data_IF_585671687457
#
_entry.id   IF_585671687457
#
_cell.length_a   1.000
_cell.length_b   1.000
_cell.length_c   1.000
_cell.angle_alpha   90.00
_cell.angle_beta   90.00
_cell.angle_gamma   90.00
#
_symmetry.space_group_name_H-M   'P 1'
#
loop_
_entity.id
_entity.type
_entity.pdbx_description
1 polymer ?
#
# COMPACT_ATOMS: atom_id res chain seq x y z
N UNK A 1 4.42 82.39 29.37
CA UNK A 1 3.58 81.80 28.58
C UNK A 1 2.50 81.38 28.76
N UNK A 2 1.67 80.44 28.30
CA UNK A 2 0.42 79.59 28.54
C UNK A 2 1.05 77.94 29.19
N UNK A 3 -0.03 77.85 30.29
CA UNK A 3 -0.94 76.80 30.40
C UNK A 3 -0.88 75.53 29.22
N UNK A 4 -0.95 74.11 29.68
CA UNK A 4 -2.06 73.78 31.00
C UNK A 4 -1.43 72.31 31.46
N UNK A 5 -1.75 71.52 32.45
CA UNK A 5 -2.96 70.55 32.65
C UNK A 5 -3.09 69.74 31.79
N UNK A 6 -3.32 68.33 31.97
CA UNK A 6 -3.70 67.51 32.94
C UNK A 6 -3.30 65.92 32.50
N UNK A 7 -2.70 65.26 33.37
CA UNK A 7 -3.50 64.61 34.71
C UNK A 7 -2.67 63.56 35.51
N UNK A 8 -2.93 63.52 36.73
CA UNK A 8 -3.33 62.43 37.58
C UNK A 8 -3.94 60.78 37.23
N UNK A 9 -3.46 59.82 37.06
CA UNK A 9 -3.74 58.20 37.38
C UNK A 9 -4.59 57.98 38.36
N UNK A 10 -5.85 57.47 38.31
CA UNK A 10 -6.87 57.14 39.08
C UNK A 10 -7.24 55.77 39.49
N UNK A 11 -6.80 54.93 40.67
CA UNK A 11 -7.69 53.82 41.41
C UNK A 11 -7.07 52.50 40.07
N UNK A 12 -7.34 51.44 40.71
CA UNK A 12 -7.55 50.96 42.45
C UNK A 12 -7.26 49.53 43.28
N UNK A 13 -7.37 48.68 44.09
CA UNK A 13 -7.01 48.13 44.93
C UNK A 13 -7.61 46.29 44.35
N UNK A 14 -6.94 45.88 44.05
CA UNK A 14 -7.13 44.01 44.19
C UNK A 14 -8.17 43.27 44.16
N UNK A 15 -8.15 42.39 43.71
CA UNK A 15 -9.08 41.21 44.25
C UNK A 15 -8.45 40.20 43.57
N UNK A 16 -8.05 39.12 44.76
CA UNK A 16 -8.01 37.60 44.36
C UNK A 16 -9.12 37.03 44.47
N UNK A 17 -9.08 36.31 43.23
CA UNK A 17 -9.83 34.71 43.14
C UNK A 17 -9.06 33.39 42.16
N UNK A 18 -8.95 32.29 43.14
CA UNK A 18 -8.03 31.30 42.48
C UNK A 18 -9.06 30.94 41.13
N UNK A 19 -8.10 30.33 40.10
CA UNK A 19 -9.05 29.81 38.87
C UNK A 19 -8.20 28.11 38.90
N UNK A 20 -9.68 27.30 39.31
CA UNK A 20 -9.42 25.95 39.35
C UNK A 20 -8.93 25.88 37.64
N UNK A 21 -7.89 25.15 37.50
CA UNK A 21 -7.71 24.63 35.86
C UNK A 21 -8.41 23.24 36.43
N UNK A 22 -9.55 23.32 35.90
CA UNK A 22 -9.90 21.56 35.44
C UNK A 22 -9.14 21.18 34.67
N UNK A 23 -8.16 19.72 34.99
CA UNK A 23 -8.14 19.46 34.51
C UNK A 23 -8.35 18.57 33.12
N UNK A 24 -7.90 18.74 31.83
CA UNK A 24 -8.13 17.70 30.55
C UNK A 24 -8.64 16.38 31.27
N UNK A 25 -9.46 15.72 30.97
CA UNK A 25 -9.72 14.16 31.08
C UNK A 25 -8.08 13.55 30.16
N UNK A 26 -7.49 13.09 31.20
CA UNK A 26 -6.79 12.13 30.31
C UNK A 26 -7.18 11.11 29.34
N UNK A 27 -6.19 10.89 28.21
CA UNK A 27 -6.40 10.07 27.21
C UNK A 27 -6.71 8.96 27.85
N UNK A 28 -7.68 8.11 27.58
CA UNK A 28 -8.37 6.64 27.70
C UNK A 28 -7.36 5.97 27.29
N UNK A 29 -6.83 4.94 28.29
CA UNK A 29 -6.11 4.10 28.49
C UNK A 29 -6.06 3.22 27.46
N UNK A 30 -5.38 2.43 26.44
CA UNK A 30 -5.58 1.79 25.20
C UNK A 30 -6.46 0.68 26.11
N UNK A 31 -7.71 0.00 25.90
CA UNK A 31 -8.14 -1.52 26.31
C UNK A 31 -7.31 -2.45 26.15
N UNK A 32 -6.71 -2.79 27.41
CA UNK A 32 -6.61 -4.17 27.45
C UNK A 32 -7.13 -5.15 27.09
N UNK A 33 -6.51 -5.71 26.27
CA UNK A 33 -6.81 -7.08 25.31
C UNK A 33 -7.44 -8.50 25.93
N UNK A 34 -8.25 -8.52 26.10
CA UNK A 34 -8.20 -10.00 27.00
C UNK A 34 -7.33 -11.35 27.07
N UNK A 35 -7.20 -11.73 28.26
CA UNK A 35 -5.86 -12.82 28.23
C UNK A 35 -6.37 -14.19 27.31
N UNK A 36 -5.70 -14.12 26.31
CA UNK A 36 -5.72 -16.49 26.16
C UNK A 36 -6.45 -16.69 25.14
N UNK A 37 -7.34 -16.22 24.36
CA UNK A 37 -7.31 -16.64 22.89
C UNK A 37 -6.50 -17.06 22.22
N UNK A 38 -6.18 -18.34 22.30
CA UNK A 38 -4.94 -18.98 20.98
C UNK A 38 -5.57 -18.83 19.71
N UNK A 39 -4.41 -17.73 18.91
CA UNK A 39 -4.95 -17.90 17.71
C UNK A 39 -4.81 -18.64 17.17
N UNK A 40 -5.90 -19.15 16.07
CA UNK A 40 -6.37 -19.79 15.40
C UNK A 40 -4.94 -20.57 14.52
N UNK A 41 -4.79 -21.53 14.19
CA UNK A 41 -3.57 -22.39 13.38
C UNK A 41 -4.86 -24.02 12.41
N UNK A 42 -4.38 -23.66 10.84
CA UNK A 42 -5.00 -24.62 10.55
C UNK A 42 -4.60 -25.81 10.99
N UNK A 43 -4.71 -27.23 10.73
CA UNK A 43 -4.15 -28.37 11.57
C UNK A 43 -2.94 -28.27 10.14
N UNK A 44 -2.00 -28.69 10.48
CA UNK A 44 -1.08 -29.22 9.67
C UNK A 44 -1.13 -29.98 8.78
N UNK A 45 -2.08 -31.05 8.73
CA UNK A 45 -2.78 -31.93 7.64
C UNK A 45 -2.87 -31.11 6.47
N UNK A 46 -3.63 -30.00 6.26
CA UNK A 46 -4.01 -28.81 6.29
C UNK A 46 -3.20 -27.78 5.39
N UNK A 47 -2.14 -27.80 5.80
CA UNK A 47 -1.29 -26.77 5.77
C UNK A 47 -0.22 -27.27 4.80
N UNK A 48 0.34 -28.60 5.06
CA UNK A 48 0.99 -29.53 4.14
C UNK A 48 0.68 -29.54 2.68
N UNK A 49 -1.02 -30.11 2.62
CA UNK A 49 -1.64 -30.23 2.05
C UNK A 49 -2.10 -29.12 0.66
N UNK A 50 -1.70 -27.97 1.35
CA UNK A 50 -1.69 -26.56 0.90
C UNK A 50 -0.68 -26.15 0.18
N UNK A 51 0.37 -26.14 0.93
CA UNK A 51 1.71 -25.58 0.33
C UNK A 51 2.12 -27.01 -0.72
N UNK A 52 1.53 -28.10 -1.10
CA UNK A 52 1.84 -28.93 -1.72
C UNK A 52 0.55 -29.06 -3.18
N UNK A 53 -0.09 -27.34 -2.97
CA UNK A 53 -0.43 -27.04 -4.25
C UNK A 53 0.67 -26.31 -5.02
N UNK A 54 1.76 -25.68 -4.25
CA UNK A 54 2.80 -24.53 -5.42
C UNK A 54 3.62 -25.59 -5.45
N UNK A 55 3.76 -26.00 -6.54
CA UNK A 55 5.33 -27.18 -7.13
C UNK A 55 5.84 -25.79 -7.27
N UNK A 56 7.01 -25.98 -6.73
CA UNK A 56 8.87 -25.13 -6.69
C UNK A 56 9.53 -25.30 -8.60
N UNK A 57 9.59 -24.35 -9.06
CA UNK A 57 10.11 -24.40 -10.48
C UNK A 57 11.13 -23.44 -10.58
N UNK A 58 12.45 -23.90 -10.88
CA UNK A 58 13.52 -22.62 -10.27
C UNK A 58 13.62 -22.19 -11.60
N UNK A 59 13.05 -20.70 -11.97
CA UNK A 59 13.35 -20.06 -13.48
C UNK A 59 14.67 -19.46 -13.19
N UNK A 60 15.20 -20.46 -14.35
CA UNK A 60 16.51 -20.20 -14.84
C UNK A 60 16.20 -19.57 -16.57
N UNK A 61 16.31 -18.72 -17.25
CA UNK A 61 16.38 -18.52 -18.21
C UNK A 61 18.11 -18.15 -18.40
N UNK A 62 18.37 -18.16 -19.55
CA UNK A 62 19.55 -18.19 -20.41
C UNK A 62 19.73 -16.00 -20.11
N UNK A 63 20.89 -15.88 -19.62
CA UNK A 63 21.27 -14.46 -19.40
C UNK A 63 23.01 -13.61 -19.81
N UNK A 64 23.42 -15.05 -20.75
CA UNK A 64 24.62 -14.58 -21.20
C UNK A 64 24.51 -13.50 -22.16
N UNK A 65 23.75 -13.60 -23.00
CA UNK A 65 23.64 -12.27 -24.35
C UNK A 65 23.12 -10.72 -23.49
N UNK A 66 23.03 -10.92 -22.33
CA UNK A 66 22.68 -9.73 -21.68
C UNK A 66 24.36 -8.99 -21.39
N UNK A 67 23.80 -7.46 -21.48
CA UNK A 67 24.99 -6.46 -21.06
C UNK A 67 25.20 -6.46 -19.47
N UNK A 68 26.48 -5.96 -19.03
CA UNK A 68 26.62 -5.31 -17.49
C UNK A 68 26.10 -4.52 -17.54
N UNK A 69 25.36 -3.87 -18.40
CA UNK A 69 24.56 -2.16 -18.34
C UNK A 69 23.16 -2.67 -18.40
N UNK A 70 23.02 -3.77 -19.09
CA UNK A 70 21.48 -4.66 -18.94
C UNK A 70 20.86 -4.94 -17.56
N UNK A 71 22.56 -5.80 -17.06
CA UNK A 71 21.60 -6.42 -15.65
C UNK A 71 21.94 -5.21 -14.72
N UNK A 72 22.93 -4.61 -14.46
CA UNK A 72 22.74 -3.34 -13.30
C UNK A 72 20.77 -2.90 -13.67
N UNK A 73 20.74 -2.75 -14.86
CA UNK A 73 19.08 -2.00 -14.75
C UNK A 73 18.29 -3.07 -14.15
N UNK A 74 18.17 -4.55 -14.39
CA UNK A 74 17.13 -5.39 -14.02
C UNK A 74 17.29 -5.78 -12.89
N UNK A 75 18.96 -5.40 -11.97
CA UNK A 75 19.27 -5.49 -10.55
C UNK A 75 18.13 -4.38 -9.71
N UNK A 76 18.23 -2.99 -10.62
CA UNK A 76 17.07 -1.87 -9.90
C UNK A 76 16.18 -2.63 -10.23
N UNK A 77 15.40 -3.27 -11.12
CA UNK A 77 14.02 -3.14 -11.49
C UNK A 77 13.36 -3.93 -10.44
N UNK A 78 14.47 -5.01 -10.04
CA UNK A 78 13.81 -6.01 -9.66
C UNK A 78 13.56 -5.27 -7.53
N UNK A 79 14.66 -4.65 -7.45
CA UNK A 79 14.60 -3.95 -6.15
C UNK A 79 13.36 -2.52 -6.44
N UNK A 80 12.67 -2.61 -7.21
CA UNK A 80 11.58 -1.95 -7.37
C UNK A 80 10.32 -2.69 -7.48
N UNK A 81 10.48 -4.22 -8.22
CA UNK A 81 9.41 -5.06 -7.50
C UNK A 81 9.30 -5.46 -6.65
N UNK A 82 10.33 -5.63 -5.48
CA UNK A 82 9.60 -5.82 -4.25
C UNK A 82 9.58 -5.13 -3.48
N UNK A 83 9.61 -3.67 -3.73
CA UNK A 83 8.84 -2.27 -3.52
C UNK A 83 6.83 -2.38 -3.61
N UNK A 84 6.94 -2.71 -5.00
CA UNK A 84 5.34 -2.86 -5.12
C UNK A 84 4.74 -4.08 -4.65
N UNK A 85 5.70 -5.39 -4.46
CA UNK A 85 4.85 -6.63 -3.03
C UNK A 85 5.04 -6.00 -1.87
N UNK A 86 5.94 -5.18 -1.55
CA UNK A 86 5.33 -4.33 0.21
C UNK A 86 3.89 -3.68 -0.23
N UNK A 87 4.29 -2.82 -1.20
CA UNK A 87 2.81 -2.08 -1.43
C UNK A 87 1.67 -2.73 -1.49
N UNK A 88 1.75 -3.95 -2.49
CA UNK A 88 0.70 -5.37 -2.78
C UNK A 88 0.44 -5.94 -1.40
N UNK A 89 0.81 -6.13 -0.98
CA UNK A 89 0.86 -6.97 0.71
C UNK A 89 0.01 -6.25 1.72
N UNK A 90 0.19 -4.69 1.71
CA UNK A 90 -0.79 -3.61 2.27
C UNK A 90 -2.02 -3.38 1.36
N UNK A 91 -2.03 -3.42 0.61
CA UNK A 91 -3.28 -3.50 -0.24
C UNK A 91 -4.31 -4.66 0.21
N UNK A 92 -3.86 -5.70 -0.27
CA UNK A 92 -4.36 -7.13 0.68
C UNK A 92 -5.04 -6.66 1.94
N UNK A 93 -4.06 -6.41 2.71
CA UNK A 93 -4.16 -6.13 4.24
C UNK A 93 -3.70 -4.83 4.83
N UNK A 94 -3.87 -3.93 5.68
CA UNK A 94 -2.93 -2.92 6.04
C UNK A 94 -2.41 -4.28 7.18
N UNK A 95 -3.51 -5.11 7.97
CA UNK A 95 -2.89 -5.81 8.69
C UNK A 95 -1.91 -6.67 8.23
N UNK A 96 -1.52 -7.25 7.37
CA UNK A 96 -0.83 -8.56 6.87
C UNK A 96 0.70 -7.62 7.58
N UNK A 97 1.28 -6.76 7.51
CA UNK A 97 2.75 -5.85 8.05
C UNK A 97 2.91 -6.74 9.37
N UNK A 98 2.27 -6.13 10.34
CA UNK A 98 2.02 -6.37 11.50
C UNK A 98 1.76 -8.39 12.06
N UNK A 99 1.05 -8.61 11.25
CA UNK A 99 0.59 -9.93 11.18
C UNK A 99 1.21 -11.21 10.99
N UNK A 100 2.30 -10.88 9.73
CA UNK A 100 3.24 -11.33 9.46
C UNK A 100 4.53 -11.44 10.55
N UNK A 101 5.08 -10.94 10.65
CA UNK A 101 6.43 -9.98 11.96
C UNK A 101 5.53 -10.62 13.32
N UNK A 102 4.28 -10.69 13.60
CA UNK A 102 4.08 -11.61 15.07
C UNK A 102 4.00 -13.30 14.90
N UNK A 103 3.95 -13.61 13.41
CA UNK A 103 4.14 -15.13 13.44
C UNK A 103 5.19 -15.59 12.99
N UNK A 104 6.79 -14.16 12.52
CA UNK A 104 7.72 -14.77 12.59
C UNK A 104 8.24 -14.85 13.87
N UNK A 105 7.92 -14.00 15.11
CA UNK A 105 8.54 -13.82 16.28
C UNK A 105 7.45 -15.11 17.24
N UNK A 106 6.84 -15.74 16.67
CA UNK A 106 5.98 -16.68 17.70
C UNK A 106 6.83 -17.89 17.85
N UNK A 107 6.24 -18.85 18.80
CA UNK A 107 7.24 -19.87 19.19
C UNK A 107 6.22 -21.25 18.48
N UNK A 108 5.47 -20.90 17.00
CA UNK A 108 4.18 -21.78 16.61
C UNK A 108 5.02 -22.99 16.06
N UNK A 109 4.77 -24.15 16.12
CA UNK A 109 5.47 -25.31 15.89
C UNK A 109 5.75 -25.67 14.08
N UNK A 110 4.67 -24.77 13.71
CA UNK A 110 4.67 -24.71 12.39
C UNK A 110 4.94 -23.26 11.37
N UNK A 111 6.01 -22.69 12.33
CA UNK A 111 6.03 -21.13 11.72
C UNK A 111 6.89 -21.42 10.57
N UNK A 112 8.23 -21.68 10.12
CA UNK A 112 8.50 -21.24 9.05
C UNK A 112 7.33 -21.89 7.54
N UNK A 113 6.66 -22.65 8.01
CA UNK A 113 5.50 -23.26 6.41
C UNK A 113 4.25 -22.33 7.14
N UNK A 114 4.02 -21.66 7.85
CA UNK A 114 2.98 -20.59 8.16
C UNK A 114 3.75 -19.56 7.63
N UNK A 115 5.08 -19.11 7.61
CA UNK A 115 5.25 -17.86 6.49
C UNK A 115 5.63 -18.45 5.12
N UNK A 116 5.87 -19.48 4.88
CA UNK A 116 6.07 -20.29 3.26
C UNK A 116 5.11 -19.41 2.22
N UNK A 117 3.93 -20.22 3.24
CA UNK A 117 2.22 -20.33 2.85
C UNK A 117 2.07 -18.61 2.96
N UNK A 118 2.10 -18.05 3.77
CA UNK A 118 1.74 -16.72 4.01
C UNK A 118 2.12 -15.23 2.94
N UNK A 119 3.24 -15.97 2.44
CA UNK A 119 4.12 -15.36 1.45
C UNK A 119 3.29 -15.55 0.10
N UNK A 120 3.09 -16.71 -0.32
CA UNK A 120 2.97 -17.46 -1.52
C UNK A 120 1.28 -17.03 -1.67
N UNK A 121 0.68 -16.32 -0.80
CA UNK A 121 -0.96 -16.26 -0.39
C UNK A 121 -0.94 -14.58 -0.30
N UNK A 122 0.08 -13.48 -0.37
CA UNK A 122 0.08 -12.27 0.24
C UNK A 122 -0.58 -11.98 1.53
N UNK A 123 -0.34 -13.01 2.21
CA UNK A 123 -1.86 -13.09 3.71
C UNK A 123 -2.13 -14.38 4.26
N UNK A 124 -2.81 -14.32 5.58
CA UNK A 124 -3.22 -15.48 6.31
C UNK A 124 -4.33 -15.96 5.42
N UNK A 125 -4.58 -16.02 4.27
CA UNK A 125 -5.88 -16.43 3.56
C UNK A 125 -5.52 -18.09 2.43
N UNK A 126 -6.06 -18.50 2.04
CA UNK A 126 -6.29 -20.12 1.11
C UNK A 126 -6.46 -19.61 -0.21
N UNK A 127 -5.79 -18.54 -1.02
CA UNK A 127 -6.18 -18.19 -2.05
C UNK A 127 -6.29 -19.25 -3.23
N UNK A 128 -6.49 -20.28 -3.19
CA UNK A 128 -6.56 -21.55 -3.92
C UNK A 128 -8.23 -22.01 -3.40
N UNK A 129 -8.56 -21.58 -1.90
CA UNK A 129 -9.26 -22.44 -1.29
C UNK A 129 -10.37 -20.81 -0.96
N UNK A 130 -10.72 -20.16 -1.82
CA UNK A 130 -11.82 -19.48 -1.35
C UNK A 130 -11.65 -18.32 -0.23
N UNK A 131 -10.21 -18.01 -0.21
CA UNK A 131 -9.93 -16.92 0.88
C UNK A 131 -9.92 -17.42 1.79
N UNK A 132 -10.20 -18.50 2.60
CA UNK A 132 -10.19 -19.57 3.90
C UNK A 132 -9.14 -18.94 4.68
N UNK A 133 -9.49 -18.67 5.88
CA UNK A 133 -8.20 -18.37 6.46
C UNK A 133 -7.07 -19.54 7.11
N UNK A 134 -6.11 -19.68 7.08
CA UNK A 134 -5.49 -20.72 7.85
C UNK A 134 -4.50 -20.06 9.08
N UNK A 135 -4.63 -19.11 9.21
CA UNK A 135 -3.98 -18.53 10.70
C UNK A 135 -4.92 -16.62 10.79
N UNK A 136 -5.56 -17.34 12.31
CA UNK A 136 -6.51 -16.52 12.71
C UNK A 136 -7.72 -16.61 12.46
N UNK A 137 -8.93 -16.06 12.63
CA UNK A 137 -10.59 -16.37 12.08
C UNK A 137 -11.07 -15.23 11.60
N UNK A 138 -10.10 -14.48 11.06
CA UNK A 138 -10.97 -13.16 10.27
C UNK A 138 -11.03 -13.57 8.72
N UNK A 139 -11.93 -13.66 7.86
CA UNK A 139 -12.62 -13.10 6.95
C UNK A 139 -11.76 -12.06 5.94
N UNK A 140 -11.08 -12.55 4.92
CA UNK A 140 -10.61 -11.15 4.26
C UNK A 140 -11.37 -10.39 3.49
N UNK A 141 -11.35 -8.95 4.12
CA UNK A 141 -12.46 -8.18 3.29
C UNK A 141 -12.73 -8.00 1.94
N UNK A 142 -14.15 -8.18 1.61
CA UNK A 142 -13.86 -8.09 0.02
C UNK A 142 -13.30 -6.73 -0.63
N UNK A 143 -13.14 -5.65 -0.05
CA UNK A 143 -12.88 -4.56 -0.96
C UNK A 143 -11.24 -4.40 0.05
N UNK A 144 -10.54 -5.59 0.07
CA UNK A 144 -9.05 -5.64 0.45
C UNK A 144 -8.71 -4.54 2.08
N UNK A 145 -7.63 -3.79 1.52
CA UNK A 145 -7.50 -2.34 2.33
C UNK A 145 -8.24 -1.02 1.04
N UNK A 146 -8.20 -1.02 0.14
CA UNK A 146 -9.16 -0.27 -0.68
C UNK A 146 -9.96 0.82 0.01
N UNK A 147 -10.90 0.44 0.73
CA UNK A 147 -11.95 1.12 1.70
C UNK A 147 -11.90 0.58 3.49
N UNK A 148 -12.33 1.34 4.03
CA UNK A 148 -12.82 1.05 5.25
C UNK A 148 -13.37 -0.58 5.36
N UNK A 149 -12.56 -0.89 6.53
CA UNK A 149 -13.24 -2.72 6.52
C UNK A 149 -14.47 -2.88 7.31
N UNK A 150 -15.40 -1.55 7.96
CA UNK A 150 -16.56 -1.22 8.05
C UNK A 150 -17.41 -0.84 7.28
N UNK A 151 -17.19 -0.13 5.87
CA UNK A 151 -18.10 0.37 5.02
C UNK A 151 -18.70 -0.73 3.60
N UNK A 152 -20.09 -0.43 3.70
CA UNK A 152 -21.45 -1.06 3.12
C UNK A 152 -21.18 -0.49 1.78
N UNK A 153 -21.53 -1.20 0.67
CA UNK A 153 -21.81 -0.48 -0.70
C UNK A 153 -22.73 0.34 -0.58
N UNK A 154 -23.65 0.48 0.23
CA UNK A 154 -25.13 1.33 -0.07
C UNK A 154 -24.49 2.83 0.88
N UNK A 155 -23.44 2.74 1.75
CA UNK A 155 -22.92 3.68 2.32
C UNK A 155 -21.97 4.64 1.21
N UNK A 156 -21.04 3.50 0.57
CA UNK A 156 -20.09 4.40 -0.26
C UNK A 156 -21.32 5.18 -1.61
N UNK A 157 -22.41 4.14 -2.09
CA UNK A 157 -23.86 4.70 -2.83
C UNK A 157 -24.00 5.99 -2.35
N UNK A 158 -24.47 5.97 -1.21
CA UNK A 158 -24.86 7.25 -0.63
C UNK A 158 -24.42 8.43 -0.58
N UNK A 159 -22.75 7.54 -0.43
CA UNK A 159 -21.80 8.86 -0.34
C UNK A 159 -21.89 9.61 -1.83
N UNK A 160 -21.62 9.04 -2.63
CA UNK A 160 -22.03 10.13 -3.88
C UNK A 160 -22.89 10.31 -4.68
N UNK A 161 -24.07 9.47 -4.10
CA UNK A 161 -25.36 10.61 -4.57
C UNK A 161 -25.56 11.82 -3.49
N UNK A 162 -25.05 11.83 -2.36
CA UNK A 162 -25.28 13.10 -1.75
C UNK A 162 -23.80 14.07 -2.05
N UNK A 163 -22.88 13.37 -3.23
CA UNK A 163 -21.70 14.51 -2.88
C UNK A 163 -21.20 13.55 -4.42
N UNK A 164 -21.93 14.19 -5.51
CA UNK A 164 -21.88 13.66 -6.81
C UNK A 164 -20.13 14.50 -7.62
N UNK A 165 -19.67 15.17 -6.94
CA UNK A 165 -18.24 16.09 -7.31
C UNK A 165 -17.43 14.89 -6.89
N UNK A 166 -17.19 13.86 -6.00
CA UNK A 166 -16.71 12.76 -5.73
C UNK A 166 -16.66 11.94 -6.51
N UNK A 167 -17.57 11.98 -6.91
CA UNK A 167 -17.81 10.43 -7.76
C UNK A 167 -16.39 9.85 -8.93
N UNK A 168 -15.98 10.85 -9.45
CA UNK A 168 -14.89 10.50 -10.19
C UNK A 168 -13.47 9.98 -9.16
N UNK A 169 -12.91 10.69 -7.77
CA UNK A 169 -11.97 10.37 -7.32
C UNK A 169 -12.27 8.92 -6.50
N UNK A 170 -13.70 8.80 -5.78
CA UNK A 170 -13.90 7.72 -5.33
C UNK A 170 -13.66 6.12 -6.42
N UNK A 171 -14.32 6.11 -7.77
CA UNK A 171 -14.26 5.55 -8.79
C UNK A 171 -13.12 5.50 -9.63
N UNK A 172 -12.31 6.39 -9.16
CA UNK A 172 -10.44 6.03 -9.44
C UNK A 172 -10.15 4.87 -8.83
N UNK A 173 -8.95 4.94 -10.44
CA UNK A 173 -8.01 3.13 -10.42
C UNK A 173 -7.24 3.88 -9.02
N UNK A 174 -7.13 4.91 -8.82
CA UNK A 174 -5.73 5.59 -8.13
C UNK A 174 -5.70 6.33 -6.35
N UNK A 175 -6.79 5.63 -6.28
CA UNK A 175 -7.89 6.43 -4.71
C UNK A 175 -7.93 5.08 -3.83
N UNK A 176 -7.39 5.06 -2.51
CA UNK A 176 -8.18 4.72 -1.56
C UNK A 176 -9.21 5.25 -1.14
N UNK A 177 -10.18 4.33 -0.47
CA UNK A 177 -11.31 4.86 0.38
C UNK A 177 -10.82 5.30 2.37
N UNK A 178 -10.94 6.50 2.62
CA UNK A 178 -10.82 6.13 4.15
C UNK A 178 -11.80 7.19 4.39
N UNK A 179 -11.69 7.14 6.42
CA UNK A 179 -12.68 8.20 6.68
C UNK A 179 -12.00 9.31 7.02
N UNK A 180 -13.05 10.34 6.97
CA UNK A 180 -11.62 11.84 7.65
C UNK A 180 -12.51 11.58 9.16
N UNK A 181 -11.96 12.80 10.15
CA UNK A 181 -12.04 12.89 11.38
C UNK A 181 -13.02 12.63 11.88
N UNK A 182 -14.52 13.68 10.96
CA UNK A 182 -15.75 13.54 11.23
C UNK A 182 -16.48 12.11 10.79
N UNK A 183 -15.87 10.78 9.84
CA UNK A 183 -16.30 9.90 9.93
C UNK A 183 -16.84 9.74 8.31
N UNK A 184 -15.98 11.22 7.50
CA UNK A 184 -16.99 11.29 5.89
C UNK A 184 -16.51 10.11 5.04
N UNK A 185 -16.26 9.76 4.54
CA UNK A 185 -15.75 9.21 3.43
C UNK A 185 -14.85 10.19 2.70
N UNK A 186 -13.30 9.64 2.14
CA UNK A 186 -12.63 10.45 1.36
C UNK A 186 -11.99 9.51 0.49
N UNK A 187 -11.36 10.23 -0.82
CA UNK A 187 -10.59 9.61 -1.74
C UNK A 187 -9.46 10.23 -1.49
N UNK A 188 -8.65 8.90 -1.47
CA UNK A 188 -6.85 9.78 -0.91
C UNK A 188 -5.95 9.33 -2.27
N UNK A 189 -5.27 9.81 -2.89
CA UNK A 189 -4.67 9.36 -3.99
C UNK A 189 -3.62 8.56 -3.57
N UNK A 190 -3.11 7.83 -4.77
CA UNK A 190 -2.18 6.70 -4.18
C UNK A 190 -0.71 7.35 -3.48
N UNK A 191 -0.36 7.90 -4.89
CA UNK A 191 0.98 8.85 -4.65
C UNK A 191 1.05 9.75 -2.93
N UNK A 192 0.12 9.72 -2.39
CA UNK A 192 -0.09 9.95 -0.70
C UNK A 192 -0.22 9.41 -0.16
N UNK A 193 -1.03 8.33 -0.58
CA UNK A 193 -1.22 7.25 0.70
C UNK A 193 -0.15 6.10 0.71
N UNK A 194 0.55 6.21 -0.41
CA UNK A 194 1.98 4.68 -0.21
C UNK A 194 2.78 5.46 -0.85
N UNK A 195 2.90 6.87 -0.08
CA UNK A 195 4.52 7.82 -0.71
C UNK A 195 5.62 7.30 0.08
N UNK A 196 6.27 6.95 1.55
CA UNK A 196 6.80 6.01 1.66
C UNK A 196 7.84 4.75 1.02
N UNK A 197 6.81 4.13 0.23
CA UNK A 197 7.30 3.30 -0.66
C UNK A 197 7.25 3.86 -1.76
N UNK A 198 6.28 4.54 -3.07
CA UNK A 198 6.60 4.99 -4.01
C UNK A 198 7.67 6.16 -4.27
N UNK A 199 8.08 6.59 -3.55
CA UNK A 199 9.32 8.02 -3.60
C UNK A 199 10.88 6.91 -4.10
N UNK A 200 10.91 5.86 -2.87
CA UNK A 200 12.24 5.09 -2.95
C UNK A 200 12.13 3.98 -4.49
N UNK A 201 10.76 3.67 -4.94
CA UNK A 201 10.96 3.23 -6.27
C UNK A 201 10.70 4.10 -7.53
N UNK A 202 10.07 5.35 -7.12
CA UNK A 202 10.76 5.90 -8.55
C UNK A 202 12.59 7.00 -8.21
N UNK A 203 12.57 6.69 -6.82
CA UNK A 203 14.62 6.99 -7.05
C UNK A 203 14.73 6.02 -7.97
N UNK A 204 14.96 3.94 -7.89
CA UNK A 204 15.08 3.63 -8.56
C UNK A 204 15.05 3.62 -9.81
N UNK A 205 13.69 3.66 -9.96
CA UNK A 205 13.21 4.03 -12.18
C UNK A 205 14.16 5.05 -12.57
N UNK A 206 14.45 6.13 -11.77
CA UNK A 206 15.37 7.02 -12.33
C UNK A 206 16.94 6.45 -12.41
N UNK A 207 17.32 5.82 -11.43
CA UNK A 207 18.68 5.36 -11.57
C UNK A 207 18.59 4.60 -12.62
N UNK A 208 17.73 3.46 -12.70
CA UNK A 208 17.68 2.52 -14.01
C UNK A 208 17.07 3.34 -15.31
N UNK A 209 16.65 4.18 -15.38
CA UNK A 209 16.72 5.45 -16.61
C UNK A 209 17.85 5.84 -16.62
N UNK A 210 18.86 6.47 -16.02
CA UNK A 210 19.80 7.34 -16.70
C UNK A 210 20.83 6.25 -16.44
N UNK A 211 21.31 4.69 -15.85
CA UNK A 211 22.45 4.22 -16.65
C UNK A 211 21.33 3.08 -17.78
N UNK A 212 20.76 2.84 -18.38
CA UNK A 212 20.23 2.47 -20.16
C UNK A 212 20.90 3.44 -20.96
N UNK A 213 21.86 2.93 -21.68
CA UNK A 213 21.86 3.58 -23.29
C UNK A 213 20.38 3.26 -24.41
N UNK A 214 19.69 2.41 -23.80
CA UNK A 214 18.31 2.31 -24.34
C UNK A 214 17.87 3.41 -24.69
N UNK A 215 16.80 4.11 -25.50
CA UNK A 215 16.39 4.84 -25.40
C UNK A 215 14.56 4.90 -25.20
N UNK A 216 14.06 3.86 -25.47
CA UNK A 216 12.95 3.88 -25.40
C UNK A 216 12.32 3.26 -24.20
N UNK A 217 13.64 3.00 -23.17
CA UNK A 217 13.37 2.40 -22.02
C UNK A 217 13.38 3.07 -20.73
N UNK A 218 14.96 4.43 -21.41
CA UNK A 218 15.24 5.65 -20.77
C UNK A 218 14.14 6.34 -20.83
N UNK A 219 13.40 6.73 -21.58
CA UNK A 219 12.20 7.65 -21.51
C UNK A 219 11.23 6.57 -20.51
N UNK A 220 10.79 5.54 -21.08
CA UNK A 220 9.59 4.94 -20.16
C UNK A 220 9.83 4.87 -18.78
N UNK A 221 10.93 5.12 -18.01
CA UNK A 221 11.60 4.97 -16.66
C UNK A 221 11.36 5.87 -16.45
N UNK A 222 12.04 7.21 -16.78
CA UNK A 222 11.56 8.17 -16.62
C UNK A 222 10.42 8.44 -16.25
N UNK A 223 9.10 8.50 -17.55
CA UNK A 223 7.77 9.01 -17.40
C UNK A 223 7.34 8.07 -16.20
N UNK A 224 7.74 6.74 -16.09
CA UNK A 224 6.97 5.90 -14.83
C UNK A 224 7.05 6.55 -13.58
N UNK A 225 8.39 6.42 -13.29
CA UNK A 225 8.95 7.55 -11.62
C UNK A 225 8.70 8.77 -12.12
N UNK A 226 7.87 9.63 -12.53
CA UNK A 226 6.96 11.22 -12.16
C UNK A 226 5.94 10.40 -12.31
N UNK A 227 5.60 8.85 -12.79
CA UNK A 227 3.78 8.89 -12.74
C UNK A 227 3.35 8.27 -11.73
N UNK A 228 4.60 7.73 -10.82
CA UNK A 228 4.35 7.15 -9.48
C UNK A 228 4.07 8.41 -8.20
N UNK A 229 4.76 9.35 -8.78
CA UNK A 229 4.34 10.33 -8.06
C UNK A 229 3.56 11.38 -7.82
N UNK A 230 2.76 11.63 -9.12
CA UNK A 230 1.55 12.22 -9.22
C UNK A 230 -0.11 11.33 -9.66
N UNK A 231 -0.40 10.52 -9.54
CA UNK A 231 -1.11 9.15 -10.87
C UNK A 231 -1.52 9.59 -11.72
N UNK A 232 -0.93 10.13 -12.39
CA UNK A 232 -1.30 10.56 -13.99
C UNK A 232 -0.20 9.77 -14.72
N UNK A 233 -0.29 8.28 -14.84
CA UNK A 233 0.30 7.38 -15.84
C UNK A 233 0.09 6.83 -17.43
N UNK A 234 -0.61 8.25 -18.13
CA UNK A 234 -1.21 7.86 -19.18
C UNK A 234 -0.22 7.99 -20.39
N UNK A 235 0.84 8.85 -20.35
CA UNK A 235 1.92 9.29 -20.73
C UNK A 235 2.91 8.36 -20.40
N UNK A 236 3.13 7.38 -19.34
CA UNK A 236 4.02 6.45 -18.71
C UNK A 236 3.67 5.43 -19.87
N UNK A 237 2.14 4.78 -19.88
CA UNK A 237 1.61 4.12 -20.38
C UNK A 237 1.90 3.95 -22.52
N UNK A 238 1.69 4.99 -22.49
CA UNK A 238 2.20 5.39 -24.04
C UNK A 238 3.64 5.26 -24.47
N UNK A 239 4.81 5.39 -23.65
CA UNK A 239 5.94 5.51 -23.11
C UNK A 239 6.24 3.72 -23.09
N UNK A 240 5.37 3.03 -21.98
CA UNK A 240 5.26 1.48 -22.11
C UNK A 240 5.47 1.04 -23.60
N UNK A 241 4.07 1.02 -24.37
CA UNK A 241 3.81 0.44 -25.68
C UNK A 241 5.15 0.98 -26.73
N UNK A 242 5.64 2.54 -26.45
CA UNK A 242 6.67 2.48 -27.47
C UNK A 242 7.98 1.25 -26.65
N UNK A 243 8.41 0.75 -26.27
CA UNK A 243 9.41 -0.43 -25.30
C UNK A 243 9.76 -1.20 -26.64
N UNK A 244 11.17 -0.48 -27.48
CA UNK A 244 11.85 -1.84 -28.30
C UNK A 244 13.52 -1.90 -27.43
N UNK A 245 13.95 -2.79 -27.54
CA UNK A 245 14.70 -3.29 -26.87
C UNK A 245 14.44 -4.83 -26.06
N UNK A 246 15.60 -5.40 -25.45
CA UNK A 246 16.10 -6.59 -25.13
C UNK A 246 15.46 -6.68 -23.19
N UNK A 247 15.30 -5.75 -22.81
CA UNK A 247 14.52 -5.64 -21.17
C UNK A 247 12.85 -4.91 -21.67
N UNK A 248 11.80 -5.96 -21.04
CA UNK A 248 10.65 -5.54 -21.36
C UNK A 248 9.82 -5.83 -19.53
N UNK A 249 9.57 -4.49 -19.30
CA UNK A 249 8.71 -4.17 -18.19
C UNK A 249 7.86 -3.51 -17.59
N UNK A 250 6.76 -3.97 -17.29
CA UNK A 250 5.42 -3.57 -16.36
C UNK A 250 5.63 -3.63 -14.86
N UNK A 251 5.33 -2.14 -14.50
CA UNK A 251 5.86 -2.04 -13.35
C UNK A 251 4.75 -0.84 -12.71
N UNK A 252 3.80 -1.19 -11.94
CA UNK A 252 2.48 -0.17 -11.44
C UNK A 252 1.28 -0.48 -10.61
N UNK A 253 -0.06 0.23 -10.91
CA UNK A 253 -0.79 0.06 -10.31
C UNK A 253 -1.54 -0.42 -11.63
N UNK A 254 -2.34 -1.53 -12.14
CA UNK A 254 -3.04 -2.23 -13.15
C UNK A 254 -4.24 -3.15 -12.38
N UNK A 255 -4.37 -4.21 -12.29
CA UNK A 255 -5.21 -4.88 -12.54
C UNK A 255 -6.04 -4.65 -11.02
N UNK A 256 -7.52 -4.94 -11.22
CA UNK A 256 -8.43 -4.77 -10.62
C UNK A 256 -8.92 -5.50 -9.54
N UNK A 257 -8.79 -7.21 -9.88
CA UNK A 257 -9.35 -8.12 -9.41
C UNK A 257 -9.13 -8.32 -7.67
N UNK A 258 -8.32 -7.60 -7.38
CA UNK A 258 -8.12 -7.50 -5.83
C UNK A 258 -9.34 -6.67 -5.18
N UNK A 259 -9.88 -6.14 -6.09
CA UNK A 259 -11.23 -5.10 -5.67
C UNK A 259 -12.25 -5.76 -5.62
N UNK A 260 -12.75 -6.87 -5.26
CA UNK A 260 -14.10 -7.93 -5.00
C UNK A 260 -14.78 -7.32 -4.22
N UNK A 261 -14.94 -5.75 -3.79
CA UNK A 261 -16.39 -5.19 -3.72
C UNK A 261 -16.76 -4.51 -4.94
N UNK A 262 -16.10 -4.00 -5.25
CA UNK A 262 -16.57 -2.84 -7.21
C UNK A 262 -15.93 -3.19 -8.18
N UNK A 263 -14.81 -3.81 -8.27
CA UNK A 263 -13.46 -3.82 -9.05
C UNK A 263 -13.09 -2.15 -9.37
N UNK A 264 -12.83 -1.22 -8.89
CA UNK A 264 -12.56 -0.10 -9.08
C UNK A 264 -11.27 0.15 -8.78
N UNK A 265 -10.41 -0.47 -8.04
CA UNK A 265 -9.13 -0.39 -7.62
C UNK A 265 -7.83 -1.29 -8.18
N UNK A 266 -6.73 -0.53 -8.05
CA UNK A 266 -5.68 -1.33 -9.01
C UNK A 266 -4.47 -1.60 -7.93
N UNK A 267 -4.47 -2.62 -8.11
CA UNK A 267 -3.23 -3.43 -7.09
C UNK A 267 -1.79 -3.14 -7.72
N UNK A 268 -0.62 -2.70 -7.13
CA UNK A 268 0.52 -2.77 -7.36
C UNK A 268 1.01 -4.08 -7.72
N UNK A 269 1.59 -4.01 -8.92
CA UNK A 269 2.55 -5.36 -9.27
C UNK A 269 3.68 -4.86 -10.31
N UNK A 270 4.62 -6.28 -10.62
CA UNK A 270 6.18 -5.57 -11.23
C UNK A 270 5.98 -7.44 -11.98
N UNK A 271 6.68 -7.02 -13.54
CA UNK A 271 7.02 -7.88 -14.07
C UNK A 271 8.44 -7.30 -14.56
N UNK A 272 9.27 -8.22 -14.36
CA UNK A 272 10.20 -7.95 -15.25
C UNK A 272 11.11 -8.40 -15.75
N UNK A 273 10.92 -8.98 -17.22
CA UNK A 273 11.48 -9.49 -18.02
C UNK A 273 12.35 -9.14 -19.10
N UNK A 274 13.04 -10.53 -20.07
CA UNK A 274 13.51 -10.09 -21.14
C UNK A 274 13.29 -10.75 -22.59
N UNK A 275 13.27 -10.31 -23.18
CA UNK A 275 12.95 -10.86 -24.86
C UNK A 275 13.57 -11.85 -25.23
N UNK A 276 13.37 -12.95 -25.89
CA UNK A 276 13.78 -13.95 -25.99
C UNK A 276 14.53 -13.82 -27.65
N UNK A 277 16.00 -13.58 -27.99
CA UNK A 277 16.64 -13.33 -28.82
C UNK A 277 16.40 -14.09 -30.34
N UNK A 278 15.67 -15.57 -30.05
CA UNK A 278 14.88 -16.57 -31.06
C UNK A 278 13.61 -16.40 -31.33
N UNK A 279 12.86 -15.62 -30.54
CA UNK A 279 11.40 -15.78 -30.61
C UNK A 279 10.32 -14.70 -31.65
#
# INVERSE_FOLDING_TARGET
MRHALLAVSVLALAAACGRDHAAAPAPAAPAETAPGEATYVAPREKLDAMRAQFAVIEMKPDLSFLTEEEKDVINLLNEAGDIMSGIYLRQISEENIPLRAAIAASDQPDRELLLDLFDLHFGPWDSLDHDKPFYGTKEKPPGAAFYPADMTKEEFEAHIAAHPEDKAAFTSLYTVIRRDAGGRLIAVPYREHYREWLEPAADLLRRASERTTNASLKKFLAMRADALLSDDYFESELAWMDLDGTIEVAIGPYEVYTDGLFGYKAAYEAFITVKDPEE
#
